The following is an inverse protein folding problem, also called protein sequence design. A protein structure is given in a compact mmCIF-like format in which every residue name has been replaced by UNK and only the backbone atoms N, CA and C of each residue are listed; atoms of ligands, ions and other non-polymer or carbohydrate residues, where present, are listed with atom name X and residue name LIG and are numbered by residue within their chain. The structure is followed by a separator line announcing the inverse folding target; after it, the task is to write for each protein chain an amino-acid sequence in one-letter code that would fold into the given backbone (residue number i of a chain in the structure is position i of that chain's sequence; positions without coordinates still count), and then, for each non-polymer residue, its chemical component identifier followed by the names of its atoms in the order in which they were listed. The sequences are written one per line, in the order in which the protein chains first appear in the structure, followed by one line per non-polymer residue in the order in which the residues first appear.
data_IF_258215563746
#
_entry.id   IF_258215563746
#
_cell.length_a   1.000
_cell.length_b   1.000
_cell.length_c   1.000
_cell.angle_alpha   90.00
_cell.angle_beta   90.00
_cell.angle_gamma   90.00
#
_symmetry.space_group_name_H-M   'P 1'
#
loop_
_entity.id
_entity.type
_entity.pdbx_description
1 polymer ?
#
# COMPACT_ATOMS: atom_id res chain seq x y z
N UNK A 1 28.01 -9.15 -12.07
CA UNK A 1 27.42 -8.87 -12.84
C UNK A 1 26.51 -7.42 -11.97
N UNK A 2 25.56 -7.54 -11.29
CA UNK A 2 24.36 -6.84 -10.40
C UNK A 2 25.04 -6.62 -9.08
N UNK A 3 25.99 -7.17 -8.36
CA UNK A 3 26.76 -7.08 -7.28
C UNK A 3 28.38 -6.17 -7.30
N UNK A 4 28.36 -5.84 -9.11
CA UNK A 4 29.50 -5.01 -9.12
C UNK A 4 28.97 -3.61 -9.94
N UNK A 5 27.61 -3.47 -10.07
CA UNK A 5 27.27 -2.92 -11.03
C UNK A 5 27.29 -1.02 -9.93
N UNK A 6 27.37 -0.22 -10.39
CA UNK A 6 27.18 1.53 -9.41
C UNK A 6 25.68 1.59 -9.15
N UNK A 7 24.81 1.50 -10.07
CA UNK A 7 23.66 1.72 -9.86
C UNK A 7 22.78 0.91 -10.70
N UNK A 8 21.55 0.29 -9.51
CA UNK A 8 20.53 -1.37 -9.95
C UNK A 8 19.48 -0.15 -9.84
N UNK A 9 18.18 -0.73 -10.62
CA UNK A 9 17.22 0.06 -10.78
C UNK A 9 16.35 -1.66 -11.01
N UNK A 10 15.66 -2.33 -10.09
CA UNK A 10 15.00 -3.15 -10.59
C UNK A 10 13.43 -2.73 -11.01
N UNK A 11 12.80 -3.00 -11.59
CA UNK A 11 11.43 -3.26 -12.14
C UNK A 11 10.95 -4.53 -12.07
N UNK A 12 9.64 -4.76 -11.35
CA UNK A 12 8.70 -6.13 -11.52
C UNK A 12 7.48 -5.50 -11.55
N UNK A 13 6.65 -7.02 -12.06
CA UNK A 13 5.29 -6.43 -11.96
C UNK A 13 4.68 -7.73 -11.81
N UNK A 14 3.14 -8.31 -12.12
CA UNK A 14 2.25 -9.69 -11.74
C UNK A 14 3.64 -10.83 -12.21
N UNK A 15 4.25 -11.14 -12.64
CA UNK A 15 5.14 -12.11 -13.10
C UNK A 15 5.75 -12.52 -11.48
N UNK A 16 5.86 -11.73 -10.61
CA UNK A 16 6.18 -12.09 -9.67
C UNK A 16 5.68 -11.98 -8.32
N UNK A 17 4.35 -11.39 -8.61
CA UNK A 17 3.53 -11.25 -7.15
C UNK A 17 2.14 -12.24 -7.58
N UNK A 18 2.12 -12.67 -8.77
CA UNK A 18 0.91 -13.71 -8.39
C UNK A 18 1.56 -15.09 -8.67
N UNK A 19 2.80 -15.68 -8.32
CA UNK A 19 3.32 -16.79 -7.64
C UNK A 19 2.96 -16.96 -6.12
N UNK A 20 3.08 -18.04 -5.90
CA UNK A 20 2.69 -18.86 -4.42
C UNK A 20 3.37 -18.05 -3.62
N UNK A 21 5.27 -17.78 -3.99
CA UNK A 21 5.99 -17.11 -3.35
C UNK A 21 6.23 -15.77 -3.71
N UNK A 22 5.40 -15.00 -3.80
CA UNK A 22 5.60 -13.40 -4.70
C UNK A 22 5.85 -12.82 -3.61
N UNK A 23 5.19 -13.00 -2.55
CA UNK A 23 5.52 -12.10 -1.18
C UNK A 23 7.03 -12.20 -0.83
N UNK A 24 7.50 -13.18 -0.64
CA UNK A 24 8.70 -13.29 -0.70
C UNK A 24 9.65 -13.29 -1.27
N UNK A 25 9.03 -13.19 -2.73
CA UNK A 25 10.36 -13.31 -3.82
C UNK A 25 10.55 -11.45 -4.09
N UNK A 26 9.32 -10.43 -3.73
CA UNK A 26 9.38 -9.06 -3.57
C UNK A 26 10.24 -8.77 -2.34
N UNK A 27 10.25 -9.15 -1.29
CA UNK A 27 11.17 -9.18 -0.03
C UNK A 27 12.86 -9.84 -0.52
N UNK A 28 13.03 -10.77 -1.24
CA UNK A 28 14.50 -10.69 -1.67
C UNK A 28 14.81 -9.85 -2.59
N UNK A 29 13.96 -9.49 -3.39
CA UNK A 29 14.31 -8.30 -4.22
C UNK A 29 14.82 -7.16 -3.66
N UNK A 30 14.22 -6.97 -2.90
CA UNK A 30 14.38 -5.63 -2.13
C UNK A 30 15.83 -6.29 -0.65
N UNK A 31 15.53 -6.99 -0.32
CA UNK A 31 16.87 -7.28 0.40
C UNK A 31 18.27 -7.24 -1.06
N UNK A 32 18.05 -7.49 -1.68
CA UNK A 32 19.22 -7.90 -2.80
C UNK A 32 19.61 -6.11 -3.23
N UNK A 33 18.85 -5.34 -3.21
CA UNK A 33 18.90 -3.90 -2.91
C UNK A 33 19.12 -2.95 -2.04
N UNK A 34 18.97 -3.57 -0.67
CA UNK A 34 19.65 -3.13 0.61
C UNK A 34 21.37 -3.57 0.61
N UNK A 35 21.41 -4.55 0.01
CA UNK A 35 23.20 -4.94 0.44
C UNK A 35 23.92 -5.06 -0.71
N UNK A 36 23.17 -4.31 -1.72
CA UNK A 36 24.01 -3.54 -2.62
C UNK A 36 23.90 -2.39 -2.44
N UNK A 37 23.66 -1.61 -1.34
CA UNK A 37 23.44 -0.02 -1.22
C UNK A 37 22.62 1.07 -3.03
N UNK A 38 21.52 -0.13 -3.40
CA UNK A 38 20.93 0.80 -4.18
C UNK A 38 19.49 1.01 -3.38
N UNK A 39 18.89 1.53 -2.47
CA UNK A 39 18.31 2.27 -2.07
C UNK A 39 18.22 3.52 -1.88
N UNK A 40 17.76 4.76 -1.88
CA UNK A 40 18.05 6.34 -1.65
C UNK A 40 18.77 7.03 -2.56
N UNK A 41 19.28 6.32 -3.70
CA UNK A 41 20.34 7.13 -4.93
C UNK A 41 19.71 7.72 -6.22
N UNK A 42 19.15 8.42 -6.77
CA UNK A 42 18.78 9.07 -8.08
C UNK A 42 19.46 7.54 -8.81
N UNK A 43 18.14 6.68 -9.80
CA UNK A 43 18.21 5.99 -10.75
C UNK A 43 18.35 4.65 -10.13
N UNK A 44 18.79 4.26 -8.50
CA UNK A 44 18.37 2.99 -8.10
C UNK A 44 16.98 2.88 -7.44
N UNK A 45 16.59 1.95 -6.88
CA UNK A 45 15.69 1.08 -6.33
C UNK A 45 14.63 0.30 -6.92
N UNK A 46 13.75 -0.13 -5.74
CA UNK A 46 12.73 -0.91 -6.79
C UNK A 46 11.44 -0.38 -7.31
N UNK A 47 11.30 -0.75 -8.34
CA UNK A 47 10.02 -0.33 -8.91
C UNK A 47 8.84 -1.37 -9.12
N UNK A 48 7.81 -1.75 -8.39
CA UNK A 48 6.52 -2.54 -8.49
C UNK A 48 5.72 -2.42 -9.50
N UNK A 49 5.92 -2.02 -10.89
CA UNK A 49 4.61 -1.66 -11.70
C UNK A 49 3.68 -2.23 -11.45
N UNK A 50 2.53 -0.96 -11.07
CA UNK A 50 1.07 -1.71 -11.17
C UNK A 50 0.24 -0.75 -12.32
N UNK A 51 -0.51 -1.66 -12.63
CA UNK A 51 -1.21 -2.08 -13.75
C UNK A 51 -2.49 -0.75 -14.26
N UNK A 52 -3.23 -0.78 -13.02
CA UNK A 52 -4.64 0.36 -13.12
C UNK A 52 -3.89 1.76 -13.15
N UNK A 53 -4.53 2.64 -13.19
CA UNK A 53 -3.92 3.85 -13.59
C UNK A 53 -4.06 4.64 -12.44
N UNK A 54 -5.30 4.32 -10.86
CA UNK A 54 -5.27 4.47 -9.70
C UNK A 54 -5.45 3.63 -8.96
N UNK A 55 -4.72 2.54 -8.90
CA UNK A 55 -4.05 1.81 -7.73
C UNK A 55 -3.66 2.09 -6.96
N UNK A 56 -2.42 2.76 -6.94
CA UNK A 56 -1.99 3.54 -6.34
C UNK A 56 -2.68 4.66 -5.27
N UNK A 57 -3.76 5.35 -5.38
CA UNK A 57 -4.53 6.02 -5.12
C UNK A 57 -5.21 5.65 -4.04
N UNK A 58 -6.01 4.69 -5.04
CA UNK A 58 -6.87 3.47 -4.37
C UNK A 58 -6.52 3.49 -2.54
N UNK A 59 -5.05 2.73 -2.93
CA UNK A 59 -4.59 2.07 -1.57
C UNK A 59 -4.28 3.47 -0.97
N UNK A 60 -4.02 4.69 -1.41
CA UNK A 60 -3.78 5.57 -0.42
C UNK A 60 -4.77 6.08 0.31
N UNK A 61 -5.87 6.14 -0.47
CA UNK A 61 -7.34 6.36 -0.05
C UNK A 61 -8.34 5.00 1.05
N UNK A 62 -7.34 4.71 1.01
CA UNK A 62 -7.75 3.31 2.39
C UNK A 62 -8.76 2.75 1.55
N UNK A 63 -9.21 2.19 0.19
CA UNK A 63 -9.26 1.30 -0.07
C UNK A 63 -9.51 -0.50 0.08
N UNK A 64 -8.32 -0.54 0.88
CA UNK A 64 -8.07 -1.39 1.64
C UNK A 64 -8.68 -2.18 3.01
N UNK A 65 -8.83 -3.32 3.17
CA UNK A 65 -10.21 -3.78 4.39
C UNK A 65 -9.26 -3.71 5.74
N UNK A 66 -8.43 -3.36 5.79
CA UNK A 66 -6.99 -3.61 6.99
C UNK A 66 -6.51 -1.37 7.33
N UNK A 67 -6.86 -0.76 6.33
CA UNK A 67 -6.17 0.26 6.37
C UNK A 67 -7.35 1.70 6.12
N UNK A 68 -6.85 2.55 6.81
CA UNK A 68 -7.62 3.78 6.84
C UNK A 68 -7.08 4.93 5.38
N UNK A 69 -7.27 6.11 5.17
CA UNK A 69 -6.58 6.32 4.49
C UNK A 69 -5.03 7.09 5.17
N UNK A 70 -3.99 7.18 4.52
CA UNK A 70 -2.77 7.36 4.72
C UNK A 70 -1.92 6.52 5.24
N UNK A 71 -2.38 4.72 5.01
CA UNK A 71 -1.91 3.74 5.33
C UNK A 71 -2.31 3.44 6.82
N UNK A 72 -2.87 4.06 7.42
CA UNK A 72 -2.96 3.85 9.09
C UNK A 72 -4.33 2.90 9.12
N UNK A 73 -3.52 2.10 10.05
CA UNK A 73 -4.18 0.53 10.49
C UNK A 73 -5.78 0.59 11.09
N UNK A 74 -6.49 -0.01 10.60
CA UNK A 74 -7.95 -0.24 11.86
C UNK A 74 -7.71 -0.62 12.83
N UNK A 75 -6.73 -1.25 13.25
CA UNK A 75 -6.56 -1.96 14.67
C UNK A 75 -5.62 -0.81 15.08
N UNK A 76 -5.54 0.35 14.85
CA UNK A 76 -4.55 1.57 15.57
C UNK A 76 -5.84 2.04 16.44
N UNK A 77 -5.81 2.29 17.59
CA UNK A 77 -6.78 2.65 18.44
C UNK A 77 -7.13 4.24 18.32
N UNK A 78 -5.71 4.89 18.37
CA UNK A 78 -5.52 6.52 17.83
C UNK A 78 -6.35 6.98 16.82
N UNK A 79 -5.77 6.38 15.99
CA UNK A 79 -6.47 6.27 14.18
C UNK A 79 -8.28 6.01 14.36
N UNK A 80 -8.31 5.08 15.08
CA UNK A 80 -10.19 4.89 15.05
C UNK A 80 -10.43 5.57 15.81
N UNK A 81 -10.46 6.28 16.84
CA UNK A 81 -10.61 7.42 17.75
C UNK A 81 -10.69 8.65 16.72
N UNK A 82 -9.77 9.36 16.14
CA UNK A 82 -9.43 10.13 15.35
C UNK A 82 -10.48 10.06 13.95
N UNK A 83 -10.54 9.06 12.92
CA UNK A 83 -11.73 8.80 12.14
C UNK A 83 -12.90 8.53 12.58
N UNK A 84 -13.27 8.01 13.86
CA UNK A 84 -14.28 8.35 14.52
C UNK A 84 -14.75 9.71 14.72
N UNK A 85 -13.89 10.38 14.93
CA UNK A 85 -14.13 11.94 15.40
C UNK A 85 -14.26 12.55 14.02
N UNK A 86 -13.46 12.41 13.25
CA UNK A 86 -13.62 13.07 11.79
C UNK A 86 -14.81 12.07 11.32
N UNK A 87 -14.52 11.29 11.34
CA UNK A 87 -16.11 10.43 10.56
C UNK A 87 -17.25 11.00 10.89
N UNK A 88 -17.76 11.58 12.55
CA UNK A 88 -19.17 12.14 13.20
C UNK A 88 -18.96 13.13 12.43
N UNK A 89 -18.12 14.22 11.84
CA UNK A 89 -18.47 15.11 10.68
C UNK A 89 -19.17 15.07 9.68
N UNK A 90 -19.07 13.73 8.96
CA UNK A 90 -19.65 12.90 8.28
C UNK A 90 -21.26 12.13 8.33
N UNK A 91 -21.25 11.94 9.31
CA UNK A 91 -21.79 11.18 9.92
C UNK A 91 -23.44 12.02 10.11
N UNK A 92 -23.18 13.35 10.71
CA UNK A 92 -23.67 14.65 10.48
C UNK A 92 -24.89 15.30 10.18
N UNK A 93 -24.03 15.11 8.88
CA UNK A 93 -24.55 15.97 7.96
C UNK A 93 -24.95 14.86 6.51
N UNK A 94 -25.01 13.46 6.73
CA UNK A 94 -26.08 12.72 6.01
C UNK A 94 -27.28 12.33 6.58
N UNK A 95 -28.14 12.62 5.97
CA UNK A 95 -29.38 12.19 7.36
C UNK A 95 -29.09 10.76 6.88
N UNK A 96 -29.24 9.70 7.69
CA UNK A 96 -29.40 8.12 8.04
C UNK A 96 -31.07 7.68 7.56
N UNK A 97 -30.63 7.68 6.07
CA UNK A 97 -31.53 7.14 5.76
C UNK A 97 -31.82 5.72 6.01
N UNK A 98 -32.98 5.02 7.41
CA UNK A 98 -32.97 4.38 8.50
C UNK A 98 -33.35 3.04 7.08
N UNK A 99 -32.61 2.31 6.81
CA UNK A 99 -32.48 0.76 6.35
C UNK A 99 -32.97 -0.07 7.49
N UNK A 100 -34.71 0.18 7.73
CA UNK A 100 -35.38 -0.68 8.54
C UNK A 100 -35.23 -2.00 7.47
N UNK A 101 -34.55 -3.00 8.62
CA UNK A 101 -33.99 -4.18 7.96
C UNK A 101 -35.21 -4.87 9.26
N UNK A 102 -37.04 -5.20 7.94
CA UNK A 102 -37.91 -5.76 8.38
C UNK A 102 -37.51 -7.38 8.63
N UNK A 103 -37.87 -8.28 9.91
CA UNK A 103 -38.11 -9.44 9.95
C UNK A 103 -37.36 -10.19 9.16
#
# INVERSE_FOLDING_TARGET
MIGKASSVCLLWAMGITQHSHGSDTSTALSNLLVVTGNYGKPGTGGYPMRGHNNVQGASDFGCLRNMYPGYEKVSDDSARERWAKGGAFLRSNFPTRSAKVTS
#
